data_IF_923899433257
#
_entry.id   IF_923899433257
#
_cell.length_a   1.000
_cell.length_b   1.000
_cell.length_c   1.000
_cell.angle_alpha   90.00
_cell.angle_beta   90.00
_cell.angle_gamma   90.00
#
_symmetry.space_group_name_H-M   'P 1'
#
loop_
_entity.id
_entity.type
_entity.pdbx_description
1 polymer ?
#
# COMPACT_ATOMS: atom_id res chain seq x y z
N UNK A 1 34.57 24.19 17.37
CA UNK A 1 34.28 23.77 15.78
C UNK A 1 35.63 23.85 15.04
N UNK A 2 36.41 22.43 14.43
CA UNK A 2 37.99 22.80 14.01
C UNK A 2 38.08 23.54 13.00
N UNK A 3 38.74 25.27 12.51
CA UNK A 3 38.65 25.47 11.74
C UNK A 3 38.87 25.31 10.27
N UNK A 4 39.74 23.73 10.55
CA UNK A 4 40.30 23.49 9.55
C UNK A 4 39.07 22.49 8.73
N UNK A 5 38.20 22.00 9.36
CA UNK A 5 36.65 21.24 9.04
C UNK A 5 35.87 22.05 8.04
N UNK A 6 35.95 23.58 8.61
CA UNK A 6 34.96 24.59 7.85
C UNK A 6 35.84 24.62 6.33
N UNK A 7 37.00 24.93 6.34
CA UNK A 7 37.71 24.98 5.55
C UNK A 7 37.46 24.35 4.31
N UNK A 8 37.55 22.58 4.33
CA UNK A 8 37.28 21.68 3.94
C UNK A 8 35.66 21.12 3.45
N UNK A 9 34.82 22.07 4.10
CA UNK A 9 33.81 21.75 3.54
C UNK A 9 33.23 23.14 2.64
N UNK A 10 33.66 24.15 2.39
CA UNK A 10 33.80 25.39 1.87
C UNK A 10 34.21 24.74 0.30
N UNK A 11 35.62 24.24 0.47
CA UNK A 11 35.98 23.37 -0.36
C UNK A 11 35.12 23.02 -1.38
N UNK A 12 34.45 21.87 -0.70
CA UNK A 12 33.46 20.76 -1.36
C UNK A 12 32.50 21.09 -1.74
N UNK A 13 31.95 22.21 -1.12
CA UNK A 13 30.57 23.30 -1.83
C UNK A 13 31.17 23.89 -3.32
N UNK A 14 31.95 24.43 -3.35
CA UNK A 14 32.93 25.50 -4.09
C UNK A 14 33.03 24.68 -5.62
N UNK A 15 33.58 23.28 -5.43
CA UNK A 15 34.20 22.79 -6.38
C UNK A 15 32.73 21.18 -7.19
N UNK A 16 31.80 21.30 -5.94
CA UNK A 16 30.38 20.54 -6.40
C UNK A 16 29.55 21.41 -6.50
N UNK A 17 29.45 22.92 -6.92
CA UNK A 17 28.30 23.55 -7.38
C UNK A 17 28.02 23.65 -8.78
N UNK A 18 26.75 22.98 -9.29
CA UNK A 18 26.33 23.08 -10.65
C UNK A 18 26.70 24.39 -11.26
N UNK A 19 27.61 24.37 -12.34
CA UNK A 19 27.97 25.37 -13.45
C UNK A 19 26.60 25.83 -14.15
N UNK A 20 25.92 26.78 -13.67
CA UNK A 20 24.93 27.46 -14.17
C UNK A 20 25.74 28.48 -15.44
N UNK A 21 25.28 27.61 -16.47
CA UNK A 21 26.01 28.28 -17.43
C UNK A 21 24.58 29.38 -17.62
N UNK A 22 25.27 30.67 -17.47
CA UNK A 22 23.95 32.05 -17.99
C UNK A 22 24.78 32.61 -19.20
N UNK A 23 23.84 31.81 -20.31
CA UNK A 23 24.30 32.61 -21.50
C UNK A 23 23.91 34.02 -21.79
N UNK A 24 24.61 34.90 -21.51
CA UNK A 24 24.16 36.42 -22.38
C UNK A 24 24.93 36.19 -23.43
N UNK A 25 23.93 36.75 -24.39
CA UNK A 25 24.40 36.63 -25.68
C UNK A 25 25.40 37.46 -26.03
N UNK A 26 25.93 37.26 -27.29
CA UNK A 26 26.55 38.06 -27.86
C UNK A 26 26.59 37.35 -29.30
N UNK A 27 26.86 37.52 -30.67
CA UNK A 27 27.13 36.66 -31.77
C UNK A 27 28.19 37.10 -32.04
N UNK A 28 28.89 35.75 -32.34
CA UNK A 28 29.86 35.71 -33.89
C UNK A 28 29.50 34.31 -35.12
N UNK A 29 29.16 34.18 -35.91
CA UNK A 29 29.57 33.01 -36.39
C UNK A 29 31.01 32.64 -36.46
N UNK A 30 31.24 31.51 -36.65
CA UNK A 30 32.19 30.30 -37.27
C UNK A 30 32.24 28.81 -37.09
N UNK A 31 31.73 28.15 -38.48
CA UNK A 31 31.75 26.50 -38.40
C UNK A 31 32.46 26.12 -37.58
N UNK A 32 32.32 24.72 -36.99
CA UNK A 32 33.03 23.79 -37.56
C UNK A 32 31.79 22.58 -36.81
N UNK A 33 31.87 20.95 -37.98
CA UNK A 33 30.96 20.22 -37.97
C UNK A 33 31.38 19.27 -36.70
N UNK A 34 30.84 18.63 -35.59
CA UNK A 34 30.55 17.04 -35.80
C UNK A 34 29.35 16.74 -35.42
N UNK A 35 28.48 15.95 -35.94
CA UNK A 35 27.01 15.52 -35.26
C UNK A 35 26.98 14.06 -34.94
N UNK A 36 26.33 14.18 -33.77
CA UNK A 36 25.71 12.76 -33.44
C UNK A 36 26.29 11.96 -32.73
N UNK A 37 25.89 11.47 -31.56
CA UNK A 37 24.72 10.50 -31.23
C UNK A 37 24.35 10.53 -29.50
N UNK A 38 23.75 11.54 -28.88
CA UNK A 38 23.42 11.29 -27.82
C UNK A 38 22.35 11.77 -27.53
N UNK A 39 21.33 11.81 -28.32
CA UNK A 39 19.76 12.25 -27.86
C UNK A 39 18.84 11.50 -28.05
N UNK A 40 18.47 10.39 -27.09
CA UNK A 40 17.27 9.72 -26.44
C UNK A 40 17.27 9.82 -25.30
N UNK A 41 15.51 10.52 -25.08
CA UNK A 41 15.13 10.30 -24.01
C UNK A 41 15.21 11.83 -23.33
N UNK A 42 14.84 12.91 -23.72
CA UNK A 42 14.53 14.17 -23.40
C UNK A 42 13.23 15.02 -24.00
N UNK A 43 12.52 14.50 -24.80
CA UNK A 43 11.53 15.05 -25.12
C UNK A 43 10.65 15.85 -23.58
N UNK A 44 11.16 17.04 -23.74
CA UNK A 44 10.37 18.03 -22.84
C UNK A 44 10.14 19.12 -24.03
N UNK A 45 9.06 19.55 -24.63
CA UNK A 45 8.92 20.15 -25.41
C UNK A 45 8.81 21.87 -24.63
N UNK A 46 10.03 22.38 -25.08
CA UNK A 46 10.45 24.15 -25.22
C UNK A 46 10.17 24.38 -26.25
N UNK A 47 8.92 25.11 -26.55
CA UNK A 47 8.29 25.44 -27.53
C UNK A 47 8.17 26.81 -27.16
N UNK A 48 9.33 27.81 -27.21
CA UNK A 48 9.24 29.44 -27.19
C UNK A 48 8.02 30.15 -26.72
N UNK A 49 8.15 30.77 -25.46
CA UNK A 49 8.02 31.96 -25.59
C UNK A 49 8.07 33.04 -26.56
N UNK A 50 7.45 33.87 -27.09
CA UNK A 50 7.18 35.38 -26.75
C UNK A 50 6.78 35.63 -28.46
N UNK A 51 5.26 35.97 -28.19
CA UNK A 51 4.57 36.99 -28.89
C UNK A 51 3.15 36.72 -28.13
N UNK A 52 2.47 38.23 -27.92
CA UNK A 52 1.84 37.81 -27.11
C UNK A 52 0.38 38.53 -27.89
N UNK A 53 -0.40 37.23 -28.25
CA UNK A 53 -1.75 37.55 -28.77
C UNK A 53 -2.55 36.09 -29.08
N UNK A 54 -3.53 35.84 -28.54
CA UNK A 54 -4.88 34.93 -29.05
C UNK A 54 -4.58 33.44 -28.94
N UNK A 55 -4.99 33.23 -27.93
CA UNK A 55 -6.09 31.81 -27.98
C UNK A 55 -6.12 31.17 -26.63
N UNK A 56 -7.57 31.55 -26.23
CA UNK A 56 -8.27 30.32 -25.06
C UNK A 56 -8.58 29.13 -25.34
N UNK A 57 -6.76 28.43 -25.75
CA UNK A 57 -7.10 27.10 -25.66
C UNK A 57 -7.35 26.55 -24.18
N UNK A 58 -8.16 26.52 -24.25
CA UNK A 58 -8.53 25.47 -22.56
C UNK A 58 -7.87 24.14 -23.20
N UNK A 59 -6.83 23.57 -22.37
CA UNK A 59 -6.55 21.91 -22.64
C UNK A 59 -7.71 21.69 -22.36
N UNK A 60 -8.35 21.32 -22.60
CA UNK A 60 -9.41 20.45 -22.33
C UNK A 60 -8.28 18.51 -22.18
N UNK A 61 -7.66 18.57 -21.26
CA UNK A 61 -7.19 17.34 -20.53
C UNK A 61 -8.41 15.93 -20.47
N UNK A 62 -8.46 15.21 -21.68
CA UNK A 62 -9.54 14.14 -21.39
C UNK A 62 -9.38 13.59 -20.53
N UNK A 63 -10.44 13.92 -19.39
CA UNK A 63 -10.52 13.24 -17.59
C UNK A 63 -11.26 12.32 -18.26
N UNK A 64 -10.60 10.88 -17.86
CA UNK A 64 -11.11 9.74 -17.89
C UNK A 64 -12.63 9.57 -17.07
N UNK A 65 -13.66 9.62 -18.18
CA UNK A 65 -14.72 8.90 -17.18
C UNK A 65 -14.97 7.61 -16.74
N UNK A 66 -14.73 7.50 -15.29
CA UNK A 66 -14.64 6.69 -14.35
C UNK A 66 -16.13 5.81 -14.47
N UNK A 67 -17.24 6.64 -14.62
CA UNK A 67 -18.04 5.75 -14.62
C UNK A 67 -18.44 5.02 -15.89
N UNK A 68 -17.82 5.56 -16.60
CA UNK A 68 -18.14 4.49 -18.56
C UNK A 68 -16.77 3.47 -18.34
N UNK A 69 -15.43 3.70 -17.83
CA UNK A 69 -14.33 3.23 -17.46
C UNK A 69 -13.58 3.05 -16.19
N UNK A 70 -14.49 2.06 -15.51
CA UNK A 70 -13.97 1.82 -14.00
C UNK A 70 -13.00 1.57 -13.99
N UNK A 71 -11.97 2.65 -12.93
CA UNK A 71 -10.55 1.83 -12.68
C UNK A 71 -10.55 0.50 -11.48
N UNK A 72 -10.38 -0.52 -12.27
CA UNK A 72 -10.50 -2.02 -11.80
C UNK A 72 -8.90 -2.30 -11.45
N UNK A 73 -9.44 -2.56 -9.93
CA UNK A 73 -8.10 -2.71 -9.47
C UNK A 73 -8.55 -4.33 -8.41
N UNK A 74 -6.80 -5.29 -9.05
CA UNK A 74 -7.17 -6.54 -8.36
C UNK A 74 -6.78 -6.96 -7.12
N UNK A 75 -7.60 -7.36 -5.90
CA UNK A 75 -7.04 -6.76 -4.46
C UNK A 75 -6.61 -8.46 -4.27
N UNK A 76 -5.71 -8.49 -3.27
CA UNK A 76 -4.33 -9.47 -3.13
C UNK A 76 -4.29 -9.30 -1.95
N UNK A 77 -5.12 -8.80 -1.28
CA UNK A 77 -5.62 -9.31 0.43
C UNK A 77 -6.11 -11.18 0.96
N UNK A 78 -6.74 -11.50 0.10
CA UNK A 78 -6.87 -12.78 0.32
C UNK A 78 -6.37 -13.84 0.13
N UNK A 79 -5.16 -13.37 -1.23
CA UNK A 79 -4.08 -14.03 -0.90
C UNK A 79 -2.95 -14.32 0.03
N UNK A 80 -2.34 -12.86 0.30
CA UNK A 80 -1.48 -13.00 0.99
C UNK A 80 -2.21 -13.61 2.97
N UNK A 81 -3.76 -13.30 2.75
CA UNK A 81 -4.15 -13.81 4.22
C UNK A 81 -3.62 -15.36 4.06
N UNK A 82 -4.05 -15.69 2.99
CA UNK A 82 -4.04 -17.66 2.80
C UNK A 82 -2.59 -18.41 3.12
N UNK A 83 -1.77 -17.05 2.22
CA UNK A 83 -0.49 -17.62 2.82
C UNK A 83 0.20 -16.82 3.99
N UNK A 84 -0.65 -16.47 4.62
CA UNK A 84 -0.13 -16.23 6.54
C UNK A 84 -0.42 -17.24 7.08
N UNK A 85 -1.96 -17.62 6.79
CA UNK A 85 -2.52 -18.97 7.69
C UNK A 85 -1.81 -20.45 7.35
N UNK A 86 -1.38 -20.49 6.06
CA UNK A 86 -0.75 -21.66 5.52
C UNK A 86 0.99 -21.94 6.20
N UNK A 87 1.58 -20.83 5.92
CA UNK A 87 2.58 -21.22 6.85
C UNK A 87 2.62 -20.89 8.43
N UNK A 88 1.59 -20.17 9.01
CA UNK A 88 1.15 -20.34 10.46
C UNK A 88 0.96 -22.01 10.81
N UNK A 89 -0.02 -22.53 10.03
CA UNK A 89 -0.34 -24.28 10.03
C UNK A 89 0.73 -24.81 10.03
N UNK A 90 1.83 -24.97 8.82
CA UNK A 90 2.98 -25.50 8.70
C UNK A 90 3.64 -25.40 10.17
N UNK A 91 3.90 -24.29 11.01
CA UNK A 91 4.88 -23.71 11.84
C UNK A 91 4.49 -24.83 13.52
N UNK A 92 2.62 -24.63 13.63
CA UNK A 92 2.39 -24.87 14.58
C UNK A 92 2.67 -26.61 14.38
N UNK A 93 2.10 -27.05 12.98
CA UNK A 93 2.42 -28.71 12.80
C UNK A 93 3.90 -29.24 13.46
N UNK A 94 4.86 -27.89 13.20
CA UNK A 94 6.52 -27.96 13.86
C UNK A 94 6.56 -28.42 14.79
N UNK A 95 5.90 -27.25 15.41
CA UNK A 95 5.82 -26.84 16.98
C UNK A 95 5.33 -28.31 17.79
N UNK A 96 4.55 -28.92 17.33
CA UNK A 96 3.47 -29.81 17.93
C UNK A 96 4.77 -31.09 17.83
N UNK A 97 4.82 -31.79 16.74
CA UNK A 97 6.10 -32.84 16.40
C UNK A 97 7.42 -32.33 17.41
N UNK A 98 7.80 -31.31 17.97
CA UNK A 98 8.64 -31.39 19.16
C UNK A 98 8.23 -31.43 20.37
N UNK A 99 7.35 -30.81 20.26
CA UNK A 99 6.70 -30.68 22.44
C UNK A 99 5.59 -31.92 22.56
N UNK A 100 5.53 -32.74 21.60
CA UNK A 100 4.35 -34.07 22.02
C UNK A 100 3.25 -33.63 22.14
N UNK A 101 2.66 -32.56 22.18
CA UNK A 101 1.24 -32.40 22.97
C UNK A 101 0.28 -31.39 22.59
N UNK A 102 -1.11 -31.42 22.70
CA UNK A 102 -2.06 -30.44 22.32
C UNK A 102 -2.59 -30.49 20.88
N UNK A 103 -3.28 -31.48 20.55
CA UNK A 103 -3.90 -31.53 19.10
C UNK A 103 -4.97 -30.71 18.70
N UNK A 104 -5.62 -30.15 19.75
CA UNK A 104 -6.47 -29.02 19.78
C UNK A 104 -6.08 -27.56 19.31
N UNK A 105 -4.47 -27.40 19.04
CA UNK A 105 -3.88 -26.14 18.85
C UNK A 105 -4.01 -26.53 16.89
N UNK A 106 -3.69 -27.71 16.49
CA UNK A 106 -3.57 -27.72 14.91
C UNK A 106 -4.93 -27.99 14.74
N UNK A 107 -6.09 -28.31 15.04
CA UNK A 107 -7.40 -28.39 14.68
C UNK A 107 -8.23 -26.95 14.30
N UNK A 108 -7.48 -25.91 15.38
CA UNK A 108 -7.70 -24.01 15.22
C UNK A 108 -6.46 -23.90 14.29
N UNK A 109 -6.07 -24.00 13.87
CA UNK A 109 -4.75 -23.36 13.11
C UNK A 109 -5.12 -24.33 11.56
N UNK A 110 -5.16 -25.76 11.51
CA UNK A 110 -6.29 -26.19 9.98
C UNK A 110 -7.31 -25.50 9.72
N UNK A 111 -8.26 -25.57 10.66
CA UNK A 111 -9.39 -25.03 10.37
C UNK A 111 -9.52 -23.49 10.03
N UNK A 112 -8.79 -22.74 10.37
CA UNK A 112 -8.43 -21.50 9.86
C UNK A 112 -7.87 -21.02 8.51
N UNK A 113 -6.90 -22.04 8.69
CA UNK A 113 -6.39 -22.38 6.76
C UNK A 113 -7.34 -22.50 6.17
N UNK A 114 -7.97 -23.76 6.38
CA UNK A 114 -9.16 -24.15 5.53
C UNK A 114 -9.83 -22.98 5.07
N UNK A 115 -10.88 -22.55 5.78
CA UNK A 115 -11.56 -21.35 5.62
C UNK A 115 -11.06 -20.35 4.69
N UNK A 116 -9.77 -19.77 5.10
CA UNK A 116 -9.03 -18.56 4.13
C UNK A 116 -8.58 -19.67 2.38
N UNK A 117 -8.67 -21.20 2.35
CA UNK A 117 -8.38 -21.31 1.29
C UNK A 117 -9.94 -21.34 0.15
N UNK A 118 -10.71 -22.04 1.41
CA UNK A 118 -12.26 -22.62 0.64
C UNK A 118 -12.87 -20.82 0.26
N UNK A 119 -12.42 -19.58 0.61
CA UNK A 119 -12.82 -18.34 0.09
C UNK A 119 -12.06 -17.87 -0.80
N UNK A 120 -10.74 -18.39 -1.17
CA UNK A 120 -10.13 -17.88 -2.41
C UNK A 120 -10.78 -19.38 -3.69
N UNK A 121 -10.95 -20.28 -3.68
CA UNK A 121 -11.53 -21.47 -4.07
C UNK A 121 -12.90 -20.82 -4.34
N UNK A 122 -13.79 -20.44 -3.75
CA UNK A 122 -15.14 -20.55 -4.00
C UNK A 122 -15.10 -18.92 -4.74
N UNK A 123 -13.81 -17.73 -4.56
CA UNK A 123 -14.21 -17.32 -5.36
C UNK A 123 -13.48 -16.96 -6.66
N UNK A 124 -12.97 -17.81 -7.41
CA UNK A 124 -12.09 -18.31 -7.97
C UNK A 124 -11.17 -17.45 -8.19
N UNK A 125 -10.33 -17.01 -6.95
CA UNK A 125 -9.45 -16.14 -6.73
C UNK A 125 -9.65 -14.41 -7.65
N UNK A 126 -10.54 -14.24 -7.52
CA UNK A 126 -11.43 -13.14 -8.20
C UNK A 126 -11.94 -12.16 -7.65
N UNK A 127 -11.20 -11.26 -6.66
CA UNK A 127 -11.17 -9.93 -5.92
C UNK A 127 -11.24 -8.82 -6.27
N UNK A 128 -11.90 -7.87 -6.20
CA UNK A 128 -11.42 -6.68 -7.26
C UNK A 128 -12.21 -5.89 -6.68
N UNK A 129 -11.27 -4.64 -6.32
CA UNK A 129 -11.90 -2.86 -6.22
C UNK A 129 -12.34 -2.36 -7.35
N UNK A 130 -13.69 -2.09 -7.71
CA UNK A 130 -13.92 -1.05 -8.76
C UNK A 130 -14.33 0.28 -8.50
N UNK A 131 -14.00 1.52 -8.95
CA UNK A 131 -13.54 2.31 -8.90
C UNK A 131 -14.19 3.61 -9.62
N UNK A 132 -15.11 3.94 -9.37
CA UNK A 132 -16.01 4.89 -10.39
C UNK A 132 -15.77 6.51 -10.19
N UNK A 133 -16.42 7.50 -10.49
CA UNK A 133 -16.85 8.83 -9.82
C UNK A 133 -17.94 8.75 -8.67
N UNK A 134 -18.58 8.28 -8.46
CA UNK A 134 -20.29 7.92 -7.74
C UNK A 134 -19.58 7.06 -6.74
N UNK A 135 -19.29 5.60 -6.82
CA UNK A 135 -18.87 4.78 -5.31
C UNK A 135 -17.44 3.64 -5.94
N UNK A 136 -16.69 3.64 -4.67
CA UNK A 136 -16.25 1.92 -4.57
C UNK A 136 -16.63 1.04 -3.88
N UNK A 137 -16.80 0.20 -5.23
CA UNK A 137 -17.37 -1.01 -4.39
C UNK A 137 -15.98 -2.60 -4.57
N UNK A 138 -16.02 -3.06 -3.48
CA UNK A 138 -15.36 -4.21 -3.47
C UNK A 138 -16.38 -5.56 -3.87
N UNK A 139 -15.89 -6.11 -4.94
CA UNK A 139 -16.38 -6.93 -5.68
C UNK A 139 -15.38 -8.58 -5.24
N UNK A 140 -16.28 -9.97 -5.13
CA UNK A 140 -16.05 -11.19 -4.73
C UNK A 140 -16.79 -12.03 -5.80
N UNK A 141 -15.85 -12.71 -6.89
CA UNK A 141 -17.15 -13.79 -8.06
C UNK A 141 -17.94 -13.32 -8.42
N UNK A 142 -17.81 -11.78 -8.82
CA UNK A 142 -18.73 -11.00 -9.94
C UNK A 142 -19.95 -10.59 -8.65
N UNK A 143 -19.93 -10.62 -7.52
CA UNK A 143 -21.16 -10.04 -6.54
C UNK A 143 -20.67 -8.66 -5.66
N UNK A 144 -21.07 -7.99 -5.66
CA UNK A 144 -20.33 -6.74 -4.63
C UNK A 144 -20.81 -7.20 -3.14
N UNK A 145 -19.82 -7.27 -2.52
CA UNK A 145 -19.69 -7.91 -1.35
C UNK A 145 -20.00 -6.55 -0.13
N UNK A 146 -19.10 -5.19 -0.72
CA UNK A 146 -19.24 -3.82 0.17
C UNK A 146 -19.13 -2.85 -0.72
N UNK A 147 -19.50 -1.89 -0.14
CA UNK A 147 -19.80 -0.46 -1.40
C UNK A 147 -19.71 0.57 0.00
N UNK A 148 -19.05 1.71 -1.08
CA UNK A 148 -18.93 3.25 -0.08
C UNK A 148 -18.91 3.93 -1.38
N UNK A 149 -20.01 5.32 -1.12
CA UNK A 149 -19.83 6.03 -2.09
C UNK A 149 -19.12 7.25 -1.89
N UNK A 150 -18.44 8.09 -2.95
CA UNK A 150 -17.16 8.86 -3.11
C UNK A 150 -17.13 9.97 -1.91
N UNK A 151 -19.03 10.20 -2.18
CA UNK A 151 -18.92 11.68 -1.39
C UNK A 151 -19.20 10.90 0.14
N UNK A 152 -19.47 9.73 0.72
CA UNK A 152 -19.23 9.53 1.50
C UNK A 152 -17.64 9.02 2.28
N UNK A 153 -17.04 8.93 1.72
CA UNK A 153 -15.23 9.27 1.84
C UNK A 153 -14.62 10.13 3.40
N UNK A 154 -14.58 9.62 4.34
CA UNK A 154 -14.54 9.95 5.51
C UNK A 154 -12.63 10.19 5.63
N UNK A 155 -11.97 9.37 5.44
CA UNK A 155 -10.27 9.17 5.39
C UNK A 155 -10.11 7.77 4.56
N UNK A 156 -9.01 8.02 4.02
CA UNK A 156 -8.00 7.11 3.93
C UNK A 156 -6.85 7.06 4.31
N UNK A 157 -6.30 5.60 4.67
CA UNK A 157 -4.85 5.46 5.33
C UNK A 157 -4.23 3.97 5.06
N UNK A 158 -2.68 4.42 4.93
CA UNK A 158 -1.96 3.04 4.92
C UNK A 158 -2.74 1.91 6.08
N UNK A 159 -2.69 0.61 5.69
CA UNK A 159 -3.09 -0.35 6.03
C UNK A 159 -2.80 -1.45 6.35
N UNK A 160 -2.13 -2.50 6.87
CA UNK A 160 -2.30 -4.01 6.79
C UNK A 160 -3.45 -4.88 6.40
N UNK A 161 -3.79 -4.92 5.08
CA UNK A 161 -4.96 -5.10 4.73
C UNK A 161 -5.37 -7.00 5.00
N UNK A 162 -6.60 -6.91 5.80
CA UNK A 162 -7.50 -7.83 6.60
C UNK A 162 -8.51 -8.79 5.87
N UNK A 163 -8.86 -8.08 5.20
CA UNK A 163 -10.28 -8.05 4.93
C UNK A 163 -11.09 -8.08 5.72
N UNK A 164 -11.06 -7.55 6.62
CA UNK A 164 -11.85 -7.50 7.95
C UNK A 164 -13.14 -6.68 8.09
N UNK A 165 -13.20 -5.73 6.59
CA UNK A 165 -14.32 -5.12 6.63
C UNK A 165 -15.34 -6.06 6.30
N UNK A 166 -15.30 -7.23 5.96
CA UNK A 166 -16.19 -8.53 5.74
C UNK A 166 -16.68 -9.34 6.78
N UNK A 167 -16.26 -9.37 7.81
CA UNK A 167 -16.77 -9.77 8.90
C UNK A 167 -17.38 -8.57 9.90
N UNK A 168 -18.43 -8.81 9.74
CA UNK A 168 -19.22 -8.14 11.17
C UNK A 168 -19.47 -8.90 12.43
N UNK A 169 -18.78 -8.47 13.04
CA UNK A 169 -18.47 -8.52 14.67
C UNK A 169 -18.81 -7.72 15.52
N UNK A 170 -20.17 -8.17 16.28
CA UNK A 170 -20.68 -7.24 16.92
C UNK A 170 -19.26 -6.41 18.14
N UNK A 171 -19.62 -4.91 17.79
CA UNK A 171 -18.51 -4.13 18.81
C UNK A 171 -18.30 -4.87 20.37
N UNK A 172 -19.59 -4.83 20.41
CA UNK A 172 -19.70 -5.66 22.02
C UNK A 172 -18.83 -6.82 22.43
N UNK A 173 -18.93 -7.95 21.41
CA UNK A 173 -17.96 -8.69 21.36
C UNK A 173 -16.92 -9.12 20.94
N UNK A 174 -16.61 -7.75 20.04
CA UNK A 174 -14.69 -7.97 20.15
C UNK A 174 -14.52 -7.20 21.19
N UNK A 175 -14.86 -6.31 21.74
CA UNK A 175 -14.15 -5.87 22.87
C UNK A 175 -13.91 -6.84 24.11
N UNK A 176 -15.06 -7.89 24.22
CA UNK A 176 -14.85 -9.08 25.06
C UNK A 176 -13.84 -10.01 24.85
N UNK A 177 -13.76 -9.83 23.38
CA UNK A 177 -11.91 -11.08 22.80
C UNK A 177 -11.01 -9.86 23.17
N UNK A 178 -11.31 -9.39 23.08
CA UNK A 178 -9.99 -8.48 22.88
C UNK A 178 -9.10 -7.99 24.53
N UNK A 179 -10.09 -7.94 25.27
CA UNK A 179 -10.12 -8.00 26.71
C UNK A 179 -9.64 -9.35 27.31
N UNK A 180 -10.33 -9.78 26.87
CA UNK A 180 -10.08 -11.27 27.07
C UNK A 180 -9.00 -11.78 26.75
N UNK A 181 -8.19 -11.75 25.55
CA UNK A 181 -6.96 -11.94 24.91
C UNK A 181 -6.10 -11.19 25.69
N UNK A 182 -5.87 -9.87 26.26
CA UNK A 182 -5.06 -8.96 26.88
C UNK A 182 -5.23 -9.58 28.72
N UNK A 183 -6.05 -9.99 29.04
CA UNK A 183 -6.36 -11.24 30.37
C UNK A 183 -5.25 -11.61 30.24
N UNK A 184 -5.24 -12.98 29.49
CA UNK A 184 -4.77 -13.79 29.17
C UNK A 184 -3.39 -13.81 28.55
N UNK A 185 -2.89 -12.78 28.18
CA UNK A 185 -1.30 -12.10 28.17
C UNK A 185 -0.61 -11.76 29.18
N UNK A 186 -1.64 -10.90 30.25
CA UNK A 186 -1.02 -10.37 31.20
C UNK A 186 -0.60 -11.96 32.40
N UNK A 187 -1.88 -12.80 32.10
CA UNK A 187 -1.37 -13.89 32.87
C UNK A 187 -0.12 -15.26 32.45
N UNK A 188 -0.52 -14.94 31.28
CA UNK A 188 0.91 -16.09 30.37
C UNK A 188 2.04 -15.03 30.33
N UNK A 189 2.23 -13.64 30.95
CA UNK A 189 3.42 -12.97 31.34
C UNK A 189 4.03 -13.01 32.36
N UNK A 190 3.09 -13.28 33.73
CA UNK A 190 3.88 -13.31 35.00
C UNK A 190 3.97 -14.75 35.34
N UNK A 191 3.62 -16.00 34.38
CA UNK A 191 3.78 -17.29 34.56
C UNK A 191 5.23 -16.98 33.59
N UNK A 192 6.14 -16.49 33.40
CA UNK A 192 7.27 -16.72 32.67
C UNK A 192 7.40 -17.23 31.43
N UNK A 193 6.35 -18.13 30.84
CA UNK A 193 6.67 -18.89 29.58
C UNK A 193 6.71 -18.36 28.41
N UNK A 194 7.59 -19.22 28.05
CA UNK A 194 8.10 -19.16 26.71
C UNK A 194 7.01 -18.28 25.87
N UNK A 195 5.80 -19.17 25.92
CA UNK A 195 5.05 -18.15 24.99
C UNK A 195 5.00 -16.63 24.44
N UNK A 196 5.61 -15.95 25.80
CA UNK A 196 5.39 -14.48 26.12
C UNK A 196 6.80 -13.65 24.90
N UNK A 197 7.70 -14.73 24.76
CA UNK A 197 8.88 -14.47 23.50
C UNK A 197 8.05 -14.87 22.19
N UNK A 198 7.14 -15.85 21.67
CA UNK A 198 6.16 -15.55 20.68
C UNK A 198 5.30 -15.10 20.42
N UNK A 199 4.67 -14.19 21.23
CA UNK A 199 4.15 -13.01 20.64
C UNK A 199 4.68 -11.81 20.12
N UNK A 200 6.33 -11.24 21.30
CA UNK A 200 7.34 -10.44 20.22
C UNK A 200 7.63 -11.20 18.75
N UNK A 201 7.43 -12.14 18.64
CA UNK A 201 7.77 -12.85 17.18
C UNK A 201 7.05 -12.65 16.02
N UNK A 202 5.53 -12.50 16.73
CA UNK A 202 4.69 -12.27 15.46
C UNK A 202 4.40 -10.66 14.76
N UNK A 203 4.96 -10.06 15.35
CA UNK A 203 5.13 -8.54 14.16
C UNK A 203 6.27 -8.71 13.36
N UNK A 204 7.85 -9.57 13.76
CA UNK A 204 8.93 -10.01 13.20
C UNK A 204 8.29 -11.04 12.10
N UNK A 205 7.68 -11.94 12.00
CA UNK A 205 7.11 -12.46 11.22
C UNK A 205 5.92 -12.35 10.38
N UNK A 206 5.35 -11.18 10.66
CA UNK A 206 3.87 -10.76 9.70
C UNK A 206 4.88 -10.21 8.78
N UNK A 207 5.71 -8.81 9.45
CA UNK A 207 6.39 -8.48 8.21
C UNK A 207 7.04 -9.04 7.29
N UNK A 208 7.77 -10.09 8.06
CA UNK A 208 8.79 -10.75 6.84
C UNK A 208 7.80 -11.57 5.58
N UNK A 209 6.49 -11.83 6.26
CA UNK A 209 5.54 -12.67 4.83
C UNK A 209 4.87 -11.47 3.97
N UNK A 210 4.94 -10.18 4.73
CA UNK A 210 3.83 -9.25 4.11
C UNK A 210 5.37 -8.63 2.93
N UNK A 211 6.59 -8.56 3.67
CA UNK A 211 7.88 -8.23 3.02
C UNK A 211 7.81 -9.14 1.67
N UNK A 212 7.84 -10.33 1.64
CA UNK A 212 8.17 -11.32 1.08
C UNK A 212 6.96 -10.94 -0.04
N UNK A 213 6.10 -11.41 0.45
CA UNK A 213 4.69 -11.33 -0.76
C UNK A 213 4.74 -9.80 -1.62
N UNK A 214 5.10 -9.03 -0.87
CA UNK A 214 5.36 -7.32 -1.77
C UNK A 214 6.66 -7.73 -2.72
N UNK A 215 7.23 -8.42 -2.89
CA UNK A 215 8.77 -9.12 -3.30
C UNK A 215 8.22 -10.10 -4.73
N UNK A 216 7.12 -10.38 -4.60
CA UNK A 216 6.72 -11.62 -5.08
C UNK A 216 5.91 -11.17 -6.11
N UNK A 217 4.63 -10.40 -5.71
CA UNK A 217 4.24 -9.33 -6.15
C UNK A 217 4.31 -8.58 -7.15
N UNK A 218 5.51 -7.69 -6.47
CA UNK A 218 6.04 -6.61 -7.48
C UNK A 218 7.42 -6.46 -8.07
N UNK A 219 8.18 -7.53 -8.01
CA UNK A 219 9.21 -7.79 -8.42
C UNK A 219 9.93 -6.81 -7.77
N UNK A 220 10.03 -6.06 -7.04
CA UNK A 220 10.47 -4.75 -6.49
C UNK A 220 10.80 -4.61 -4.87
N UNK A 221 11.83 -4.80 -4.03
CA UNK A 221 11.86 -4.67 -2.61
C UNK A 221 11.40 -3.51 -1.84
N UNK A 222 10.53 -3.00 -1.06
CA UNK A 222 9.90 -2.91 -0.16
C UNK A 222 10.30 -2.99 1.26
N UNK A 223 10.51 -2.07 2.26
CA UNK A 223 10.65 -2.35 3.71
C UNK A 223 9.44 -1.63 4.71
N UNK A 224 8.39 -1.37 3.71
CA UNK A 224 7.03 -0.80 3.72
C UNK A 224 5.76 -1.88 4.62
N UNK A 225 6.04 -1.43 6.05
CA UNK A 225 5.09 -2.55 6.48
C UNK A 225 3.65 -2.67 6.55
N UNK A 226 2.76 -1.16 5.83
CA UNK A 226 1.71 -1.28 5.11
C UNK A 226 1.76 -1.17 3.51
N UNK A 227 1.30 -1.94 3.17
CA UNK A 227 0.52 -2.32 1.53
C UNK A 227 -0.27 -1.88 1.20
N UNK A 228 -1.19 -2.30 1.94
CA UNK A 228 -2.40 -2.18 1.91
C UNK A 228 -3.33 -0.63 1.90
N UNK A 229 -4.54 -0.35 1.46
CA UNK A 229 -5.27 0.74 1.60
C UNK A 229 -6.06 0.83 2.32
N UNK A 230 -6.27 1.41 3.30
CA UNK A 230 -8.28 1.41 3.52
C UNK A 230 -8.65 2.61 3.82
N UNK A 231 -10.16 2.40 3.01
CA UNK A 231 -11.30 3.56 2.63
C UNK A 231 -12.05 3.43 3.78
N UNK A 232 -12.74 4.94 4.54
CA UNK A 232 -13.01 4.26 5.42
C UNK A 232 -14.64 5.86 4.79
N UNK A 233 -15.45 5.56 5.15
CA UNK A 233 -17.05 5.83 5.07
C UNK A 233 -17.48 6.09 6.27
N UNK A 234 -18.74 7.28 6.09
CA UNK A 234 -18.98 7.69 7.43
C UNK A 234 -19.72 6.87 8.56
N UNK A 235 -19.90 5.94 8.02
CA UNK A 235 -21.07 5.39 8.73
C UNK A 235 -20.09 4.00 9.35
N UNK A 236 -19.00 4.00 9.86
CA UNK A 236 -18.57 2.90 10.28
C UNK A 236 -17.68 2.05 9.25
N UNK A 237 -18.51 2.24 7.70
CA UNK A 237 -18.25 1.39 6.50
C UNK A 237 -16.19 1.73 6.66
N UNK A 238 -15.94 0.19 5.65
CA UNK A 238 -14.62 0.08 5.42
C UNK A 238 -14.41 -0.48 4.83
N UNK A 239 -13.60 -0.25 3.60
CA UNK A 239 -12.64 -1.43 2.58
C UNK A 239 -11.51 -1.39 2.26
N UNK A 240 -10.76 -2.14 2.56
CA UNK A 240 -9.36 -2.25 2.86
C UNK A 240 -8.83 -3.15 1.82
N UNK A 241 -7.68 -2.91 0.91
CA UNK A 241 -7.29 -3.43 -0.17
C UNK A 241 -5.99 -3.79 -0.47
N UNK A 242 -5.45 -4.99 -1.19
CA UNK A 242 -4.24 -4.77 -1.30
C UNK A 242 -3.96 -4.87 -2.87
N UNK A 243 -3.69 -3.42 -3.33
CA UNK A 243 -2.89 -3.30 -4.56
C UNK A 243 -1.72 -3.47 -5.62
N UNK A 244 -1.42 -3.68 -6.65
CA UNK A 244 0.02 -3.68 -7.26
C UNK A 244 0.15 -2.63 -7.41
N UNK A 245 1.59 -2.01 -7.36
CA UNK A 245 2.57 -0.81 -7.66
C UNK A 245 1.75 -0.11 -8.70
N UNK A 246 1.12 -0.96 -10.01
CA UNK A 246 0.74 -0.71 -11.11
C UNK A 246 -0.77 -0.11 -10.80
N UNK A 247 -1.41 -0.45 -9.98
CA UNK A 247 -2.57 0.01 -9.75
C UNK A 247 -2.78 0.99 -9.03
N UNK A 248 -1.90 1.00 -7.84
CA UNK A 248 -1.16 2.05 -6.84
C UNK A 248 -1.42 2.95 -7.75
N UNK A 249 -0.47 3.72 -8.70
CA UNK A 249 -0.26 4.58 -9.35
C UNK A 249 -1.59 5.24 -9.62
N UNK A 250 -2.72 4.28 -10.64
CA UNK A 250 -3.22 5.08 -11.00
C UNK A 250 -4.50 5.57 -9.78
N UNK A 251 -4.81 4.99 -8.88
CA UNK A 251 -5.07 5.07 -7.54
C UNK A 251 -5.04 6.39 -7.04
N UNK A 252 -3.56 6.24 -7.06
CA UNK A 252 -2.87 7.90 -6.44
C UNK A 252 -3.56 8.95 -7.18
N UNK A 253 -3.70 8.74 -8.73
CA UNK A 253 -4.10 9.71 -9.82
C UNK A 253 -5.26 10.25 -9.61
N UNK A 254 -6.57 8.91 -9.73
CA UNK A 254 -7.34 9.08 -9.35
C UNK A 254 -7.93 9.74 -8.07
N UNK A 255 -7.40 9.99 -7.11
CA UNK A 255 -7.72 10.54 -5.49
C UNK A 255 -7.11 11.60 -5.35
N UNK A 256 -6.14 12.09 -6.04
CA UNK A 256 -5.69 13.62 -6.36
C UNK A 256 -6.35 14.34 -6.76
N UNK A 257 -6.86 13.73 -8.51
CA UNK A 257 -7.34 14.30 -9.17
C UNK A 257 -9.42 14.61 -8.58
N UNK A 258 -9.95 13.94 -7.99
CA UNK A 258 -11.38 13.65 -7.29
C UNK A 258 -11.71 14.08 -6.04
N UNK A 259 -10.64 14.03 -5.48
CA UNK A 259 -10.62 14.51 -3.48
C UNK A 259 -9.48 15.21 -3.32
N UNK A 260 -8.36 15.80 -3.65
CA UNK A 260 -7.29 16.66 -3.70
C UNK A 260 -6.34 15.69 -2.78
N UNK A 261 -6.74 14.40 -2.66
CA UNK A 261 -6.12 13.46 -1.47
C UNK A 261 -4.43 13.50 -2.13
N UNK A 262 -3.41 13.39 -1.75
CA UNK A 262 -2.16 12.74 -2.22
C UNK A 262 -1.53 11.33 -1.17
N UNK A 263 -2.55 10.24 -1.45
CA UNK A 263 -2.10 9.07 -1.25
C UNK A 263 -0.25 8.63 -0.31
N UNK A 264 0.88 9.29 -1.21
CA UNK A 264 1.47 9.23 -0.48
C UNK A 264 1.89 9.72 1.16
N UNK A 265 0.85 10.95 1.58
CA UNK A 265 1.36 11.62 2.73
C UNK A 265 -0.01 11.44 3.51
N UNK A 266 -0.32 9.93 3.29
CA UNK A 266 -1.59 9.78 4.45
C UNK A 266 -1.45 8.87 5.77
N UNK A 267 -2.36 9.22 6.59
CA UNK A 267 -1.56 8.63 8.18
C UNK A 267 -1.38 6.74 7.47
N UNK A 268 -0.62 5.98 8.73
CA UNK A 268 -1.43 5.02 8.93
C UNK A 268 -2.24 3.98 9.76
N UNK A 269 -2.93 3.08 9.79
CA UNK A 269 -3.28 2.37 10.82
C UNK A 269 -2.97 0.71 11.27
N UNK A 270 -1.89 0.68 12.01
CA UNK A 270 -2.53 -0.73 12.33
C UNK A 270 -3.30 -2.12 12.00
N UNK A 271 -4.57 -1.39 12.74
CA UNK A 271 -5.78 -2.35 12.58
C UNK A 271 -6.82 -1.41 12.20
N UNK A 272 -7.42 -2.29 11.28
CA UNK A 272 -8.58 -1.46 10.24
C UNK A 272 -10.11 -1.02 11.05
N UNK A 273 -10.08 -1.77 12.49
CA UNK A 273 -11.07 -1.40 13.15
C UNK A 273 -10.95 -0.19 13.84
N UNK A 274 -12.65 0.49 13.37
CA UNK A 274 -12.68 1.85 14.42
C UNK A 274 -13.03 1.64 15.64
N UNK A 275 -12.80 1.59 16.87
CA UNK A 275 -13.46 1.15 17.80
C UNK A 275 -14.52 2.50 18.08
#
# INVERSE_FOLDING_TARGET
>A
MDDDKREKLREYLRNNRPKNRVNLGNSSNNKENSNKNLEKDLNLDNSNLDNPQISNNKTKSNKRDYDKEPLIVKNYSPLLTFIFCLISSIIAIFVILLYKDNFYHIAIFTSITLCSFLRIVNNKNNFRIFITNSQIKYIANSKTEKMIFVNNIKNIKWCIPTDTHLVEINKGVSKIIIYGGILVMIVLFIFKTFVALFILTIPIYSYFINTSFYFILNKKYSFKFYTGLIIYGKDDDMIDFLPKISDYKKIKKYFLAKKGINLDFIDTKFIPLEF
#
